data_IF_724799181873
#
_entry.id   IF_724799181873
#
_cell.length_a   1.000
_cell.length_b   1.000
_cell.length_c   1.000
_cell.angle_alpha   90.00
_cell.angle_beta   90.00
_cell.angle_gamma   90.00
#
_symmetry.space_group_name_H-M   'P 1'
#
loop_
_entity.id
_entity.type
_entity.pdbx_description
1 polymer ?
#
# COMPACT_ATOMS: atom_id res chain seq x y z
N UNK A 1 -7.63 -14.50 -1.00
CA UNK A 1 -8.91 -13.84 -0.09
C UNK A 1 -9.50 -12.42 -0.89
N UNK A 2 -10.46 -12.81 -1.39
CA UNK A 2 -11.30 -11.93 -1.87
C UNK A 2 -12.10 -10.87 -0.61
N UNK A 3 -11.87 -9.94 -0.41
CA UNK A 3 -12.73 -8.73 0.75
C UNK A 3 -14.12 -8.17 0.22
N UNK A 4 -14.42 -8.29 -1.42
CA UNK A 4 -15.57 -7.89 -1.25
C UNK A 4 -16.91 -9.26 -1.02
N UNK A 5 -16.01 -10.28 -1.18
CA UNK A 5 -17.19 -11.51 -1.09
C UNK A 5 -16.18 -12.36 0.02
N UNK A 6 -15.64 -12.48 0.58
CA UNK A 6 -15.25 -13.37 1.63
C UNK A 6 -16.20 -14.60 2.09
N UNK A 7 -15.56 -15.78 1.96
CA UNK A 7 -16.42 -16.70 1.89
C UNK A 7 -17.36 -17.02 0.93
N UNK A 8 -17.35 -16.42 0.22
CA UNK A 8 -18.25 -16.42 -0.92
C UNK A 8 -19.67 -15.86 -0.53
N UNK A 9 -19.18 -14.91 0.58
CA UNK A 9 -20.77 -13.97 0.83
C UNK A 9 -20.51 -12.68 0.98
N UNK A 10 -21.70 -11.79 0.14
CA UNK A 10 -22.05 -10.58 -0.29
C UNK A 10 -21.85 -9.34 0.85
N UNK A 11 -22.20 -9.99 2.14
CA UNK A 11 -22.83 -9.26 3.41
C UNK A 11 -21.87 -9.23 4.52
N UNK A 12 -20.31 -9.96 4.18
CA UNK A 12 -19.53 -10.01 5.48
C UNK A 12 -19.03 -8.36 6.56
N UNK A 13 -19.29 -8.04 7.23
CA UNK A 13 -19.10 -6.61 7.62
C UNK A 13 -17.41 -7.13 7.55
N UNK A 14 -17.65 -8.02 8.38
CA UNK A 14 -15.71 -8.13 9.34
C UNK A 14 -15.55 -9.90 9.56
N UNK A 15 -14.41 -9.83 8.94
CA UNK A 15 -13.26 -11.68 8.89
C UNK A 15 -12.98 -11.16 10.74
N UNK A 16 -12.54 -11.89 11.39
CA UNK A 16 -11.66 -11.60 12.40
C UNK A 16 -11.10 -13.57 12.45
N UNK A 17 -9.87 -13.32 12.36
CA UNK A 17 -9.05 -14.03 11.96
C UNK A 17 -8.08 -14.56 14.12
N UNK A 18 -8.58 -15.10 14.85
CA UNK A 18 -8.10 -15.76 16.06
C UNK A 18 -6.46 -16.33 15.95
N UNK A 19 -5.40 -15.80 15.93
CA UNK A 19 -4.22 -16.08 15.78
C UNK A 19 -3.46 -15.16 14.06
N UNK A 20 -2.58 -16.41 13.78
CA UNK A 20 -1.62 -15.82 12.10
C UNK A 20 -2.90 -16.60 11.24
N UNK A 21 -2.87 -15.57 10.01
CA UNK A 21 -2.87 -15.78 9.06
C UNK A 21 -1.73 -15.61 7.76
N UNK A 22 -2.07 -16.82 7.23
CA UNK A 22 -1.34 -17.24 5.27
C UNK A 22 -2.43 -16.95 4.75
N UNK A 23 -1.78 -16.27 3.70
CA UNK A 23 -2.55 -16.00 1.79
C UNK A 23 -1.52 -16.05 0.92
N UNK A 24 -1.25 -17.66 0.07
CA UNK A 24 0.16 -18.01 -0.54
C UNK A 24 -0.64 -17.12 -1.64
N UNK A 25 -1.36 -16.14 -2.28
CA UNK A 25 -1.62 -15.27 -3.46
C UNK A 25 -1.80 -13.82 -2.50
N UNK A 26 -3.43 -13.70 -3.14
CA UNK A 26 -3.86 -12.04 -3.00
C UNK A 26 -4.58 -12.07 -1.76
N UNK A 27 -4.79 -11.21 -0.90
CA UNK A 27 -5.76 -10.18 -0.72
C UNK A 27 -6.33 -8.77 -1.38
N UNK A 28 -7.39 -8.60 -1.37
CA UNK A 28 -7.86 -7.59 -2.28
C UNK A 28 -9.22 -7.50 -3.05
N UNK A 29 -9.97 -6.04 -3.12
CA UNK A 29 -11.47 -5.80 -3.12
C UNK A 29 -11.01 -4.93 -4.11
N UNK A 30 -12.44 -5.14 -5.49
CA UNK A 30 -12.76 -4.61 -6.56
C UNK A 30 -13.48 -3.38 -6.19
N UNK A 31 -14.06 -3.56 -5.11
CA UNK A 31 -14.95 -2.29 -4.50
C UNK A 31 -14.51 -1.52 -3.33
N UNK A 32 -13.85 -0.27 -3.58
CA UNK A 32 -12.98 0.41 -2.90
C UNK A 32 -14.24 1.49 -1.30
N UNK A 33 -15.86 0.89 -1.62
CA UNK A 33 -16.07 1.67 -1.01
C UNK A 33 -17.37 0.87 -0.42
N UNK A 34 -16.82 0.07 0.33
CA UNK A 34 -17.46 -1.12 1.07
C UNK A 34 -16.82 -2.49 1.22
N UNK A 35 -15.74 -2.78 1.06
CA UNK A 35 -15.01 -3.83 1.17
C UNK A 35 -15.16 -4.31 2.63
N UNK A 36 -14.95 -5.84 2.95
CA UNK A 36 -15.17 -6.23 4.05
C UNK A 36 -14.09 -6.01 4.93
N UNK A 37 -13.86 -5.75 6.28
CA UNK A 37 -12.65 -5.25 6.91
C UNK A 37 -12.03 -7.10 7.37
N UNK A 38 -10.82 -6.77 7.73
CA UNK A 38 -9.79 -7.79 8.09
C UNK A 38 -9.47 -7.70 9.24
N UNK A 39 -9.02 -7.86 9.98
CA UNK A 39 -8.77 -8.08 11.96
C UNK A 39 -7.88 -9.76 11.89
N UNK A 40 -6.75 -9.47 12.49
CA UNK A 40 -5.67 -10.72 12.57
C UNK A 40 -5.46 -10.15 13.64
N UNK A 41 -5.38 -11.47 14.80
CA UNK A 41 -5.01 -11.42 16.49
C UNK A 41 -3.53 -11.88 16.08
N UNK A 42 -3.05 -11.75 14.91
CA UNK A 42 -1.59 -12.53 14.90
C UNK A 42 -0.60 -11.65 14.05
N UNK A 43 0.13 -12.91 13.27
CA UNK A 43 0.87 -12.33 11.96
C UNK A 43 0.09 -12.39 10.77
N UNK A 44 0.04 -11.61 9.92
CA UNK A 44 -0.56 -11.38 8.82
C UNK A 44 1.37 -11.71 7.31
N UNK A 45 0.43 -12.81 6.51
CA UNK A 45 1.84 -12.83 5.51
C UNK A 45 1.05 -13.01 4.13
N UNK A 46 0.84 -12.29 3.05
CA UNK A 46 0.42 -12.37 1.57
C UNK A 46 1.63 -12.26 0.83
N UNK A 47 1.37 -12.72 -0.55
CA UNK A 47 2.26 -12.51 -1.51
C UNK A 47 2.11 -10.79 -1.84
N UNK A 48 0.42 -10.97 -2.24
CA UNK A 48 0.17 -9.57 -2.77
C UNK A 48 -0.90 -9.10 -1.99
N UNK A 49 -1.46 -7.55 -1.48
CA UNK A 49 -2.38 -7.05 -1.04
C UNK A 49 -2.65 -5.63 -1.81
N UNK A 50 -4.16 -5.92 -2.28
CA UNK A 50 -4.56 -4.62 -2.97
C UNK A 50 -5.71 -4.15 -2.96
N UNK A 51 -6.05 -3.60 -1.81
CA UNK A 51 -6.74 -3.30 -0.70
C UNK A 51 -7.46 -1.54 -1.02
N UNK A 52 -8.84 -1.56 -0.52
CA UNK A 52 -9.30 -0.22 -0.42
C UNK A 52 -10.78 -0.25 0.11
N UNK A 53 -10.43 1.40 0.93
CA UNK A 53 -12.28 1.08 1.64
C UNK A 53 -12.72 0.13 2.65
N UNK A 54 -11.72 -0.10 3.38
CA UNK A 54 -11.68 -1.06 4.84
C UNK A 54 -10.78 -0.71 5.74
N UNK A 55 -11.11 -1.49 6.89
CA UNK A 55 -10.12 -1.33 7.76
C UNK A 55 -9.47 -2.84 7.97
N UNK A 56 -8.43 -2.55 7.68
CA UNK A 56 -6.92 -3.89 7.89
C UNK A 56 -6.17 -3.35 9.22
N UNK A 57 -6.83 -4.30 10.24
CA UNK A 57 -5.71 -4.88 11.56
C UNK A 57 -4.90 -5.40 12.00
N UNK A 58 -3.64 -5.47 11.99
CA UNK A 58 -2.96 -6.77 12.09
C UNK A 58 -2.41 -6.35 13.95
N UNK A 59 -2.32 -7.40 14.43
CA UNK A 59 -1.71 -7.20 15.85
C UNK A 59 -0.34 -8.09 16.19
N UNK A 60 0.08 -8.45 14.96
CA UNK A 60 1.62 -9.03 14.77
C UNK A 60 2.18 -8.19 13.79
N UNK A 61 3.14 -8.63 13.00
CA UNK A 61 3.63 -8.48 11.96
C UNK A 61 2.68 -8.47 10.37
N UNK A 62 3.11 -7.65 9.44
CA UNK A 62 2.53 -7.09 8.64
C UNK A 62 3.86 -7.86 7.53
N UNK A 63 3.86 -9.31 6.53
CA UNK A 63 4.91 -9.37 5.81
C UNK A 63 3.89 -9.95 4.56
N UNK A 64 4.33 -8.87 3.57
CA UNK A 64 4.19 -8.59 2.56
C UNK A 64 5.17 -9.20 1.21
N UNK A 65 5.16 -10.02 0.14
CA UNK A 65 6.35 -10.66 -0.37
C UNK A 65 6.65 -9.86 -1.21
N UNK A 66 5.97 -8.80 -2.55
CA UNK A 66 5.72 -8.56 -3.55
C UNK A 66 5.43 -6.86 -3.12
N UNK A 67 4.03 -6.66 -3.40
CA UNK A 67 3.16 -5.55 -3.50
C UNK A 67 2.12 -5.23 -2.29
N UNK A 68 2.25 -4.35 -1.46
CA UNK A 68 1.20 -3.83 -0.83
C UNK A 68 0.39 -2.33 -1.33
N UNK A 69 -0.58 -2.16 -1.83
CA UNK A 69 -0.88 -0.99 -1.98
C UNK A 69 -2.30 -1.31 -1.30
N UNK A 70 -2.77 0.23 -1.07
CA UNK A 70 -3.98 0.62 -0.30
C UNK A 70 -4.47 2.17 -0.86
N UNK A 71 -5.68 2.08 -1.59
CA UNK A 71 -6.61 2.95 -2.34
C UNK A 71 -7.02 3.50 -1.95
N UNK A 72 -7.69 4.65 -1.75
CA UNK A 72 -8.74 5.06 -1.24
C UNK A 72 -8.85 5.52 0.16
N UNK A 73 -9.82 6.68 0.60
CA UNK A 73 -9.08 7.59 1.65
C UNK A 73 -10.58 6.92 2.58
N UNK A 74 -11.17 6.29 2.58
CA UNK A 74 -12.19 5.29 3.79
C UNK A 74 -11.51 4.16 3.94
N UNK A 75 -10.09 3.91 3.81
CA UNK A 75 -9.06 3.01 3.73
C UNK A 75 -8.66 3.54 4.83
N UNK A 76 -8.42 2.26 5.94
CA UNK A 76 -6.85 2.25 7.40
C UNK A 76 -6.60 1.17 7.35
N UNK A 77 -4.77 0.86 7.06
CA UNK A 77 -4.18 -0.13 7.41
C UNK A 77 -3.65 0.30 8.84
N UNK A 78 -3.91 -0.47 9.88
CA UNK A 78 -3.18 -0.73 11.50
C UNK A 78 -2.25 -1.66 11.27
N UNK A 79 -1.20 -1.86 11.65
CA UNK A 79 -0.04 -2.95 12.24
C UNK A 79 0.54 -2.46 13.18
N UNK A 80 0.03 -3.25 14.20
CA UNK A 80 0.71 -2.89 16.07
C UNK A 80 2.57 -3.57 16.00
N UNK A 81 2.66 -4.76 14.69
CA UNK A 81 4.10 -4.86 14.39
C UNK A 81 4.87 -4.31 13.28
N UNK A 82 5.72 -5.42 13.17
CA UNK A 82 6.83 -5.10 11.91
C UNK A 82 5.67 -4.58 10.81
N UNK A 83 6.35 -3.98 10.02
CA UNK A 83 5.62 -3.97 7.88
C UNK A 83 7.15 -4.75 7.46
N UNK A 84 6.68 -5.64 6.33
CA UNK A 84 8.02 -5.41 5.36
C UNK A 84 7.17 -6.10 3.87
N UNK A 85 7.85 -5.28 2.88
CA UNK A 85 7.20 -5.21 1.25
C UNK A 85 8.07 -5.08 0.69
N UNK A 86 8.14 -5.48 -0.82
CA UNK A 86 8.91 -5.06 -1.88
C UNK A 86 8.67 -3.78 -2.32
N UNK A 87 7.29 -3.68 -2.94
CA UNK A 87 6.51 -2.32 -2.86
C UNK A 87 5.74 -1.78 -1.94
N UNK A 88 5.93 -0.91 -1.18
CA UNK A 88 4.74 0.01 -0.21
C UNK A 88 3.84 0.77 -1.17
N UNK A 89 2.80 1.01 -0.93
CA UNK A 89 2.16 1.97 -1.47
C UNK A 89 0.78 2.70 -1.03
N UNK A 90 0.68 3.58 -1.04
CA UNK A 90 -0.72 4.11 -0.89
C UNK A 90 -0.95 5.67 -1.66
N UNK A 91 -2.11 5.28 -2.23
CA UNK A 91 -2.74 6.47 -2.91
C UNK A 91 -4.29 7.01 -2.67
N UNK A 92 -4.87 7.85 -2.68
CA UNK A 92 -6.04 8.52 -2.57
C UNK A 92 -6.15 8.68 -1.21
N UNK A 93 -5.27 9.23 -0.43
CA UNK A 93 -5.26 9.27 1.04
C UNK A 93 -5.65 8.30 1.85
N UNK A 94 -5.34 7.25 1.01
CA UNK A 94 -5.57 5.54 2.31
C UNK A 94 -4.83 5.49 3.35
N UNK A 95 -4.90 5.50 4.89
CA UNK A 95 -4.69 5.58 5.62
C UNK A 95 -3.68 4.52 6.21
N UNK A 96 -2.27 4.65 6.67
CA UNK A 96 -1.48 3.55 7.33
C UNK A 96 -0.79 4.24 8.50
N UNK A 97 -0.87 3.58 9.34
CA UNK A 97 -0.35 3.41 10.82
C UNK A 97 0.70 1.86 11.14
N UNK A 98 1.97 2.11 11.12
CA UNK A 98 2.70 1.16 11.63
C UNK A 98 3.34 1.25 12.71
N UNK A 99 3.22 0.54 13.90
CA UNK A 99 3.81 0.80 15.08
C UNK A 99 5.03 0.15 15.11
N UNK A 100 5.70 -0.83 14.57
CA UNK A 100 6.93 -1.18 14.38
C UNK A 100 7.92 -0.84 13.81
N UNK A 101 8.74 -1.22 12.78
CA UNK A 101 10.22 -1.53 11.96
C UNK A 101 9.25 -1.35 10.29
N UNK A 102 9.49 -0.97 9.43
CA UNK A 102 9.07 -0.58 8.00
C UNK A 102 9.96 -1.08 7.54
N UNK A 103 10.12 -1.79 7.17
CA UNK A 103 11.23 -2.88 5.89
C UNK A 103 10.52 -2.79 4.14
N UNK A 104 10.75 -1.54 3.36
CA UNK A 104 9.99 -1.78 2.58
C UNK A 104 11.41 -1.38 1.78
N UNK A 105 11.59 -2.40 0.57
CA UNK A 105 12.55 -2.27 -0.26
C UNK A 105 11.91 -0.68 -1.52
N UNK A 106 11.08 -0.63 -1.61
CA UNK A 106 10.67 0.94 -2.43
C UNK A 106 9.21 1.17 -1.83
N UNK A 107 8.94 2.86 -1.00
CA UNK A 107 7.98 2.91 -0.52
C UNK A 107 7.07 4.11 -1.11
N UNK A 108 6.62 4.31 -1.97
CA UNK A 108 5.33 5.29 -2.76
C UNK A 108 4.59 5.75 -1.82
N UNK A 109 4.03 7.05 -1.41
CA UNK A 109 2.71 7.91 -1.00
C UNK A 109 2.70 9.23 -1.58
N UNK A 110 1.46 9.02 -1.84
CA UNK A 110 0.59 10.43 -2.09
C UNK A 110 1.27 11.39 -0.93
N UNK A 111 1.01 10.90 0.31
CA UNK A 111 2.18 12.08 1.54
C UNK A 111 2.88 11.68 1.84
N UNK A 112 4.12 11.95 1.62
CA UNK A 112 4.99 10.88 2.61
C UNK A 112 5.75 11.70 3.55
N UNK A 113 4.83 11.75 4.84
CA UNK A 113 5.20 12.28 6.26
C UNK A 113 5.89 11.21 6.79
N UNK A 114 6.55 10.11 6.48
CA UNK A 114 7.37 9.20 7.18
C UNK A 114 8.76 9.79 6.59
N UNK A 115 9.01 10.79 4.87
CA UNK A 115 10.48 11.11 4.68
C UNK A 115 10.86 10.41 4.14
N UNK A 116 10.70 8.55 4.05
CA UNK A 116 11.84 7.86 3.86
C UNK A 116 11.24 7.08 2.21
N UNK A 117 10.30 7.62 1.70
CA UNK A 117 9.94 7.21 0.16
C UNK A 117 10.53 8.47 -0.96
N UNK A 118 8.83 8.01 -1.85
CA UNK A 118 8.67 8.86 -3.05
C UNK A 118 7.57 9.71 -2.56
N UNK A 119 7.53 10.52 -3.01
CA UNK A 119 5.88 11.24 -3.60
C UNK A 119 5.98 10.90 -5.05
N UNK A 120 4.63 10.69 -4.86
CA UNK A 120 3.73 10.25 -6.21
C UNK A 120 3.91 11.25 -7.02
N UNK A 121 4.34 11.63 -8.16
CA UNK A 121 4.56 12.50 -8.85
C UNK A 121 4.35 12.15 -10.57
N UNK A 122 4.05 12.50 -11.44
CA UNK A 122 3.89 11.84 -12.95
C UNK A 122 5.46 11.07 -13.86
N UNK A 123 6.24 11.56 -13.29
CA UNK A 123 7.39 11.22 -13.21
C UNK A 123 8.14 9.80 -12.88
N UNK A 124 8.04 9.75 -11.59
CA UNK A 124 7.80 8.36 -10.81
C UNK A 124 7.05 7.50 -11.61
N UNK A 125 5.52 7.52 -11.51
CA UNK A 125 4.52 6.88 -12.61
C UNK A 125 4.92 6.30 -13.34
N UNK A 126 5.15 7.24 -14.53
CA UNK A 126 5.83 6.74 -15.86
C UNK A 126 7.30 6.05 -15.80
N UNK A 127 8.16 6.31 -15.34
CA UNK A 127 9.67 5.05 -14.86
C UNK A 127 8.77 3.97 -13.96
N UNK A 128 8.13 4.06 -13.21
CA UNK A 128 8.17 3.08 -12.18
C UNK A 128 7.05 2.13 -12.62
N UNK A 129 5.67 2.50 -13.36
CA UNK A 129 4.96 1.46 -13.65
C UNK A 129 4.59 1.23 -15.23
N UNK A 130 4.37 0.47 -16.25
CA UNK A 130 3.58 -0.07 -17.24
C UNK A 130 2.70 1.42 -17.47
N UNK A 131 2.79 1.72 -19.13
CA UNK A 131 2.10 2.35 -20.05
C UNK A 131 0.30 1.83 -19.72
N UNK A 132 0.06 0.73 -19.63
CA UNK A 132 -1.22 0.05 -19.62
C UNK A 132 -1.68 0.51 -17.86
N UNK A 133 -0.83 0.54 -17.17
CA UNK A 133 -1.69 0.58 -15.34
C UNK A 133 -1.65 2.20 -15.40
N UNK A 134 -1.03 3.23 -16.17
CA UNK A 134 -1.44 4.57 -16.85
C UNK A 134 -2.43 5.23 -16.90
N UNK A 135 -3.61 6.20 -16.54
CA UNK A 135 -4.52 6.78 -16.87
C UNK A 135 -3.88 8.25 -17.17
N UNK A 136 -3.75 9.10 -18.72
CA UNK A 136 -3.74 9.52 -18.87
C UNK A 136 -4.89 11.11 -19.24
N UNK A 137 -5.00 11.75 -18.35
CA UNK A 137 -5.89 13.08 -18.11
C UNK A 137 -5.23 14.49 -18.83
N UNK A 138 -5.67 15.22 -19.13
CA UNK A 138 -5.24 16.85 -19.85
C UNK A 138 -4.99 17.59 -18.64
N UNK A 139 -5.01 17.07 -17.33
CA UNK A 139 -4.79 17.60 -15.82
C UNK A 139 -3.77 16.46 -15.16
N UNK A 140 -4.10 15.47 -14.94
CA UNK A 140 -2.98 14.24 -14.13
C UNK A 140 -2.49 13.16 -14.55
N UNK A 141 -1.82 12.63 -14.66
CA UNK A 141 -1.68 11.27 -14.69
C UNK A 141 -1.73 10.25 -12.90
N UNK A 142 -2.50 8.97 -13.36
CA UNK A 142 -2.89 8.71 -11.81
C UNK A 142 -3.12 7.09 -12.36
N UNK A 143 -3.07 6.11 -11.30
CA UNK A 143 -2.70 4.95 -11.75
C UNK A 143 -4.24 4.23 -11.93
N UNK A 144 -4.37 3.37 -13.43
CA UNK A 144 -5.79 2.71 -13.27
C UNK A 144 -5.54 1.65 -12.47
N UNK A 145 -6.28 1.14 -11.28
CA UNK A 145 -6.36 0.83 -9.95
C UNK A 145 -6.50 -0.97 -11.01
N UNK A 146 -7.98 -1.06 -11.65
CA UNK A 146 -8.34 -2.00 -12.57
C UNK A 146 -7.01 -2.70 -13.19
N UNK A 147 -6.43 -2.00 -14.26
CA UNK A 147 -5.29 -2.66 -14.51
C UNK A 147 -4.63 -3.22 -13.87
N UNK A 148 -3.73 -2.12 -13.54
CA UNK A 148 -2.61 -2.46 -12.26
C UNK A 148 -3.39 -3.69 -11.50
N UNK A 149 -4.26 -4.05 -11.33
CA UNK A 149 -5.05 -5.47 -10.65
C UNK A 149 -5.02 -6.36 -11.33
N UNK A 150 -5.58 -6.42 -12.97
CA UNK A 150 -5.20 -6.91 -13.21
C UNK A 150 -3.97 -7.79 -13.79
N UNK A 151 -2.93 -6.88 -13.86
CA UNK A 151 -1.72 -7.05 -14.71
C UNK A 151 -0.90 -8.02 -13.09
N UNK A 152 -1.36 -7.37 -11.79
CA UNK A 152 -0.95 -7.78 -10.60
C UNK A 152 -1.39 -9.76 -10.16
N UNK A 153 -2.22 -10.08 -10.77
CA UNK A 153 -2.73 -11.25 -10.64
C UNK A 153 -2.07 -12.71 -11.48
N UNK A 154 -1.25 -11.55 -12.76
CA UNK A 154 -0.23 -12.68 -13.44
C UNK A 154 1.24 -12.86 -12.68
N UNK A 155 1.46 -10.93 -13.15
CA UNK A 155 2.85 -11.20 -12.34
C UNK A 155 3.68 -9.63 -12.24
N UNK A 156 3.50 -9.65 -10.64
CA UNK A 156 3.84 -8.45 -10.23
C UNK A 156 5.02 -7.82 -10.34
N UNK A 157 5.68 -8.10 -10.99
CA UNK A 157 7.54 -8.06 -11.69
C UNK A 157 7.00 -7.31 -13.60
N UNK A 158 5.91 -7.69 -14.18
CA UNK A 158 5.59 -6.75 -15.06
C UNK A 158 4.80 -5.84 -14.76
N UNK A 159 4.24 -5.24 -13.64
CA UNK A 159 3.84 -4.18 -13.33
C UNK A 159 4.69 -2.89 -13.07
N UNK A 160 5.62 -3.12 -12.55
CA UNK A 160 6.94 -2.32 -12.75
C UNK A 160 7.63 -2.81 -13.87
N UNK A 161 8.23 -1.61 -14.21
CA UNK A 161 9.65 -1.64 -14.87
C UNK A 161 10.85 -2.09 -13.89
N UNK A 162 11.02 -2.86 -13.13
CA UNK A 162 12.23 -2.93 -12.18
C UNK A 162 13.62 -2.77 -13.10
N UNK A 163 13.72 -1.76 -13.65
CA UNK A 163 15.38 -2.16 -14.42
C UNK A 163 16.21 -0.65 -13.48
N UNK A 164 16.00 0.23 -12.56
CA UNK A 164 16.46 1.05 -11.39
C UNK A 164 15.76 1.62 -10.52
N UNK A 165 15.43 1.27 -9.26
CA UNK A 165 14.37 1.91 -8.70
C UNK A 165 15.80 3.29 -8.38
N UNK A 166 15.04 4.70 -8.27
CA UNK A 166 15.79 5.46 -7.95
C UNK A 166 16.44 5.49 -6.44
N UNK A 167 17.34 5.70 -6.33
CA UNK A 167 18.42 5.84 -4.92
C UNK A 167 17.19 6.22 -3.92
N UNK A 168 16.56 6.24 -2.67
CA UNK A 168 15.71 7.29 -1.99
C UNK A 168 16.94 8.51 -1.87
N UNK A 169 16.10 9.72 -2.07
CA UNK A 169 16.68 11.04 -2.18
C UNK A 169 17.29 11.16 -0.44
N UNK A 170 18.40 11.01 -0.35
CA UNK A 170 18.96 11.53 1.21
C UNK A 170 18.80 13.11 1.53
N UNK A 171 17.74 13.05 2.33
CA UNK A 171 17.62 14.55 2.72
C UNK A 171 18.67 15.28 4.02
N UNK A 172 19.48 15.42 3.32
CA UNK A 172 20.41 16.26 4.40
C UNK A 172 19.48 17.02 4.66
N UNK A 173 19.74 16.89 6.29
CA UNK A 173 19.50 18.19 7.50
C UNK A 173 20.24 18.76 7.45
N UNK A 174 20.45 20.02 6.29
CA UNK A 174 21.19 21.31 6.09
C UNK A 174 20.53 22.52 6.16
N UNK A 175 19.23 22.44 6.63
CA UNK A 175 17.88 23.21 6.55
C UNK A 175 17.20 24.16 7.64
N UNK A 176 17.24 23.54 8.67
CA UNK A 176 16.57 24.00 10.11
C UNK A 176 17.30 24.87 10.83
N UNK A 177 17.07 26.31 10.03
CA UNK A 177 17.03 27.24 11.21
C UNK A 177 16.59 27.36 12.70
N UNK A 178 17.13 27.14 13.64
CA UNK A 178 16.67 27.14 15.05
C UNK A 178 16.30 28.90 14.64
N UNK A 179 15.40 29.10 15.58
CA UNK A 179 14.11 29.96 15.36
C UNK A 179 14.34 29.97 17.19
N UNK A 180 15.28 30.56 17.96
CA UNK A 180 15.44 31.28 19.38
C UNK A 180 14.43 32.29 19.72
N UNK A 181 13.91 31.75 20.09
CA UNK A 181 12.81 32.38 21.13
C UNK A 181 13.75 33.43 21.89
N UNK A 182 13.10 34.57 21.76
CA UNK A 182 13.91 35.54 22.44
C UNK A 182 12.48 35.48 24.04
N UNK A 183 13.21 36.02 25.00
CA UNK A 183 13.03 36.09 26.43
C UNK A 183 12.15 36.62 26.52
#
# INVERSE_FOLDING_TARGET
MNLDKPLGEESVFIVLVDGNLVVDSYIYNEDTDGATGLIVLGDLQARNMVVGGQEIYVTGNLQVSELFWGDYNHGDLTVAGNAAALLFMDTEEYHVSIHGEKNFKLRISEWDEFGNGYDLDEDLLQEVFMQDCLIQTDEEVMLYREECWNISKEDIRSLCQIKSLPQAKSTSLSGLKMLKSAS
#
